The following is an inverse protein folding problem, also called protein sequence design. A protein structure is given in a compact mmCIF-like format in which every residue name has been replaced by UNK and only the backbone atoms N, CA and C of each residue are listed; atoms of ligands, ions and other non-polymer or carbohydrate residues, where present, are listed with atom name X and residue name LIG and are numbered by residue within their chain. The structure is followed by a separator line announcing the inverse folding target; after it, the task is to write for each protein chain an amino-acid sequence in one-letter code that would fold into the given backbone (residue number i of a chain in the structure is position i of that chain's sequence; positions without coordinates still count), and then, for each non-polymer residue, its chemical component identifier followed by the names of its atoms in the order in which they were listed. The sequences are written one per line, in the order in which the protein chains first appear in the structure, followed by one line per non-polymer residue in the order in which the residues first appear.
data_IF_809044971283
#
_entry.id   IF_809044971283
#
_cell.length_a   1.000
_cell.length_b   1.000
_cell.length_c   1.000
_cell.angle_alpha   90.00
_cell.angle_beta   90.00
_cell.angle_gamma   90.00
#
_symmetry.space_group_name_H-M   'P 1'
#
loop_
_entity.id
_entity.type
_entity.pdbx_description
1 polymer ?
#
# COMPACT_ATOMS: atom_id res chain seq x y z
N UNK A 1 -1.13 59.02 3.19
CA UNK A 1 -1.75 58.50 4.57
C UNK A 1 -2.48 57.21 4.60
N UNK A 2 -1.14 56.33 4.34
CA UNK A 2 -1.58 54.85 3.99
C UNK A 2 -1.28 54.40 5.09
N UNK A 3 -1.67 54.02 6.63
CA UNK A 3 -1.23 53.99 7.66
C UNK A 3 -2.07 52.21 7.98
N UNK A 4 -3.20 52.30 7.14
CA UNK A 4 -3.71 50.93 6.50
C UNK A 4 -3.81 49.60 6.57
N UNK A 5 -2.32 50.27 5.80
CA UNK A 5 -2.43 48.38 5.07
C UNK A 5 -1.33 47.56 5.44
N UNK A 6 -0.43 48.77 6.72
CA UNK A 6 0.76 47.75 7.22
C UNK A 6 0.41 46.40 8.53
N UNK A 7 -0.65 47.27 9.37
CA UNK A 7 -0.81 46.13 10.45
C UNK A 7 -1.92 45.28 9.97
N UNK A 8 -3.06 45.27 9.01
CA UNK A 8 -3.61 44.99 8.38
C UNK A 8 -3.35 43.36 7.45
N UNK A 9 -1.80 43.94 6.91
CA UNK A 9 -1.24 42.92 6.85
C UNK A 9 -0.03 42.00 7.75
N UNK A 10 -0.22 42.45 8.84
CA UNK A 10 0.37 41.88 9.86
C UNK A 10 -0.28 40.80 10.73
N UNK A 11 -1.51 40.81 11.03
CA UNK A 11 -2.70 40.38 11.67
C UNK A 11 -3.74 39.51 10.65
N UNK A 12 -3.73 38.27 10.72
CA UNK A 12 -4.84 37.81 9.88
C UNK A 12 -6.43 38.66 10.38
N UNK A 13 -7.28 38.09 9.22
CA UNK A 13 -8.47 38.23 9.43
C UNK A 13 -9.19 37.32 9.60
N UNK A 14 -10.32 37.64 10.38
CA UNK A 14 -11.47 36.35 10.97
C UNK A 14 -12.06 36.36 9.73
N UNK A 15 -12.44 35.20 9.10
CA UNK A 15 -13.05 34.69 8.31
C UNK A 15 -14.69 34.19 8.46
N UNK A 16 -14.85 34.32 8.38
CA UNK A 16 -17.00 34.18 8.45
C UNK A 16 -17.19 32.91 7.00
N UNK A 17 -17.74 32.04 7.33
CA UNK A 17 -18.65 31.56 6.25
C UNK A 17 -19.59 31.84 5.66
N UNK A 18 -20.46 32.60 6.35
CA UNK A 18 -21.38 33.33 6.07
C UNK A 18 -22.28 34.14 6.73
N UNK A 19 -22.87 35.07 6.03
CA UNK A 19 -23.41 36.23 7.10
C UNK A 19 -24.14 35.73 7.69
N UNK A 20 -24.80 34.79 7.92
CA UNK A 20 -25.48 34.37 9.33
C UNK A 20 -25.04 34.06 10.07
N UNK A 21 -23.43 33.96 10.08
CA UNK A 21 -22.31 33.82 10.84
C UNK A 21 -22.27 34.82 12.03
N UNK A 22 -22.18 36.10 11.34
CA UNK A 22 -22.24 37.41 12.34
C UNK A 22 -23.21 37.81 12.75
N UNK A 23 -24.88 37.52 12.03
CA UNK A 23 -25.47 37.83 12.88
C UNK A 23 -25.78 36.76 13.82
N UNK A 24 -25.41 35.63 13.81
CA UNK A 24 -25.11 34.87 14.93
C UNK A 24 -24.81 35.00 16.22
N UNK A 25 -23.28 35.81 15.82
CA UNK A 25 -22.48 36.23 16.96
C UNK A 25 -22.94 37.22 17.51
N UNK A 26 -23.78 37.99 16.82
CA UNK A 26 -24.44 39.22 17.18
C UNK A 26 -25.70 38.75 18.21
N UNK A 27 -26.65 38.26 18.02
CA UNK A 27 -27.54 37.61 18.61
C UNK A 27 -27.24 37.14 19.47
N UNK A 28 -26.55 36.39 19.60
CA UNK A 28 -25.72 35.26 20.82
C UNK A 28 -24.69 36.29 22.14
N UNK A 29 -24.04 37.22 21.64
CA UNK A 29 -23.46 38.21 22.37
C UNK A 29 -25.00 38.98 23.14
N UNK A 30 -25.74 39.61 22.40
CA UNK A 30 -26.99 40.47 23.07
C UNK A 30 -27.85 39.62 23.77
N UNK A 31 -28.28 38.22 23.24
CA UNK A 31 -28.66 37.22 24.76
C UNK A 31 -27.97 37.05 25.81
N UNK A 32 -26.75 36.93 25.66
CA UNK A 32 -26.32 36.94 26.76
C UNK A 32 -25.86 37.76 27.75
N UNK A 33 -25.78 39.38 26.70
CA UNK A 33 -26.17 40.61 27.98
C UNK A 33 -27.05 40.44 28.45
N UNK A 34 -28.22 40.50 27.90
CA UNK A 34 -29.54 40.11 28.52
C UNK A 34 -30.02 39.68 29.32
N UNK A 35 -29.21 37.84 29.32
CA UNK A 35 -29.44 36.86 30.69
C UNK A 35 -28.75 37.41 31.93
N UNK A 36 -27.25 37.94 31.45
CA UNK A 36 -26.59 39.38 32.20
C UNK A 36 -27.39 40.18 33.58
N UNK A 37 -27.69 40.84 32.51
CA UNK A 37 -28.43 42.00 33.01
C UNK A 37 -29.95 41.77 33.87
N UNK A 38 -30.39 40.13 33.51
CA UNK A 38 -31.53 40.09 33.99
C UNK A 38 -31.49 39.26 35.20
N UNK A 39 -29.80 38.87 35.43
CA UNK A 39 -29.46 38.67 36.57
C UNK A 39 -28.65 39.29 37.62
N UNK A 40 -28.42 40.55 37.53
CA UNK A 40 -27.97 41.61 38.03
C UNK A 40 -29.16 42.38 38.21
N UNK A 41 -30.16 42.36 37.37
CA UNK A 41 -31.26 43.20 37.78
C UNK A 41 -32.63 42.87 37.60
N UNK A 42 -32.87 42.04 38.56
CA UNK A 42 -34.16 40.71 38.54
C UNK A 42 -35.37 41.86 38.20
N UNK A 43 -36.43 42.03 37.59
CA UNK A 43 -37.52 42.21 37.11
C UNK A 43 -38.28 42.29 38.14
N UNK A 44 -38.50 43.44 39.19
CA UNK A 44 -39.49 43.67 40.51
C UNK A 44 -40.98 43.54 39.78
N UNK A 45 -41.64 42.31 40.27
CA UNK A 45 -43.25 42.26 39.98
C UNK A 45 -44.01 43.39 40.88
N UNK A 46 -44.92 43.86 40.44
CA UNK A 46 -46.41 45.15 40.92
C UNK A 46 -45.32 47.05 40.43
N UNK A 47 -44.28 47.06 40.19
CA UNK A 47 -43.71 48.37 39.35
C UNK A 47 -44.31 48.48 38.20
N UNK A 48 -45.80 49.49 38.07
CA UNK A 48 -45.67 49.82 37.10
C UNK A 48 -45.33 50.47 36.03
N UNK A 49 -43.62 50.89 36.59
CA UNK A 49 -42.56 51.89 36.57
C UNK A 49 -41.64 50.81 35.67
N UNK A 50 -41.13 50.50 34.33
CA UNK A 50 -39.83 50.10 33.83
C UNK A 50 -38.93 50.81 34.98
N UNK A 51 -38.43 49.85 34.97
CA UNK A 51 -36.96 50.20 35.81
C UNK A 51 -35.82 51.13 35.08
N UNK A 52 -36.11 52.66 34.84
CA UNK A 52 -35.69 53.38 34.06
C UNK A 52 -33.35 53.54 34.34
N UNK A 53 -33.27 52.62 35.11
CA UNK A 53 -31.82 52.36 35.05
C UNK A 53 -31.15 51.25 34.45
N UNK A 54 -31.90 50.16 34.86
CA UNK A 54 -32.07 49.21 33.89
C UNK A 54 -31.97 49.20 32.18
N UNK A 55 -32.90 50.02 32.17
CA UNK A 55 -33.47 50.19 30.14
C UNK A 55 -32.30 51.18 29.90
N UNK A 56 -31.72 52.23 30.88
CA UNK A 56 -30.27 53.01 30.40
C UNK A 56 -29.20 52.08 30.13
N UNK A 57 -28.80 51.12 31.13
CA UNK A 57 -27.88 49.79 31.18
C UNK A 57 -28.10 49.34 30.06
N UNK A 58 -29.18 48.81 30.12
CA UNK A 58 -29.80 48.02 28.46
C UNK A 58 -29.26 48.78 27.20
N UNK A 59 -29.81 49.42 26.94
CA UNK A 59 -29.20 50.93 25.98
C UNK A 59 -28.05 50.70 26.48
N UNK A 60 -26.93 51.21 27.08
CA UNK A 60 -25.95 51.33 27.24
C UNK A 60 -24.72 50.26 26.81
N UNK A 61 -25.07 48.93 26.54
CA UNK A 61 -24.49 47.90 26.65
C UNK A 61 -24.95 47.46 25.15
N UNK A 62 -26.22 47.47 24.86
CA UNK A 62 -26.17 47.54 23.20
C UNK A 62 -25.26 48.22 22.34
N UNK A 63 -25.40 49.75 22.66
CA UNK A 63 -24.75 51.04 22.28
C UNK A 63 -23.18 50.33 22.43
N UNK A 64 -22.52 49.69 22.95
CA UNK A 64 -21.36 49.44 23.39
C UNK A 64 -20.85 47.63 22.24
N UNK A 65 -22.06 46.64 22.05
CA UNK A 65 -21.85 46.01 21.52
C UNK A 65 -21.98 46.22 20.05
N UNK A 66 -22.39 47.26 19.88
CA UNK A 66 -22.60 48.30 17.69
C UNK A 66 -21.08 48.70 18.47
N UNK A 67 -21.17 49.63 19.01
CA UNK A 67 -19.74 49.83 18.67
C UNK A 67 -18.54 49.02 19.00
N UNK A 68 -18.58 47.56 19.56
CA UNK A 68 -17.14 46.92 18.97
C UNK A 68 -17.23 45.88 18.11
N UNK A 69 -18.55 45.75 17.40
CA UNK A 69 -18.69 44.88 16.23
C UNK A 69 -18.16 46.08 15.14
N UNK A 70 -19.18 47.51 15.11
CA UNK A 70 -18.01 48.21 14.19
C UNK A 70 -16.35 48.56 14.35
N UNK A 71 -15.84 48.37 15.28
CA UNK A 71 -14.47 48.40 15.28
C UNK A 71 -13.95 47.41 14.57
N UNK A 72 -14.79 45.67 15.17
CA UNK A 72 -14.08 44.88 14.65
C UNK A 72 -13.95 44.52 13.12
N UNK A 73 -15.28 45.16 12.36
CA UNK A 73 -15.60 45.24 10.81
C UNK A 73 -14.40 45.15 9.93
N UNK A 74 -13.37 46.02 10.34
CA UNK A 74 -12.54 46.13 9.51
C UNK A 74 -11.27 44.85 9.28
N UNK A 75 -11.60 44.19 10.16
CA UNK A 75 -10.87 42.84 10.25
C UNK A 75 -11.09 42.01 10.47
N UNK A 76 -12.76 41.96 10.08
CA UNK A 76 -13.60 40.56 9.53
C UNK A 76 -14.01 40.77 8.26
N UNK A 77 -14.10 39.74 7.50
CA UNK A 77 -14.12 38.93 6.17
C UNK A 77 -14.97 37.72 5.80
N UNK A 78 -15.86 38.17 5.13
CA UNK A 78 -16.69 36.93 4.95
C UNK A 78 -16.74 36.52 3.46
N UNK A 79 -16.23 35.35 3.37
CA UNK A 79 -15.99 34.30 2.16
C UNK A 79 -14.70 35.48 1.12
N UNK A 80 -13.67 36.51 2.17
CA UNK A 80 -12.83 37.08 1.11
C UNK A 80 -13.39 38.29 1.37
N UNK A 81 -14.82 38.45 1.29
CA UNK A 81 -15.26 40.22 0.95
C UNK A 81 -15.27 40.55 2.44
N UNK A 82 -15.19 42.47 2.39
CA UNK A 82 -15.13 43.43 3.49
C UNK A 82 -16.37 43.10 4.02
N UNK A 83 -16.51 43.36 5.16
CA UNK A 83 -18.24 43.14 6.05
C UNK A 83 -18.29 44.34 6.09
N UNK A 84 -19.59 45.17 6.01
CA UNK A 84 -19.81 46.77 6.27
C UNK A 84 -20.81 46.59 8.06
N UNK A 85 -20.14 47.02 8.71
CA UNK A 85 -20.69 47.13 9.67
C UNK A 85 -22.10 47.33 9.53
N UNK A 86 -22.38 48.92 9.20
CA UNK A 86 -24.12 48.87 9.58
C UNK A 86 -24.98 48.14 8.49
N UNK A 87 -24.76 47.14 7.68
CA UNK A 87 -25.81 46.13 6.93
C UNK A 87 -25.79 45.29 8.19
N UNK A 88 -24.98 44.61 8.94
CA UNK A 88 -25.33 43.91 10.12
C UNK A 88 -26.17 44.39 11.89
N UNK A 89 -25.64 45.54 12.01
CA UNK A 89 -26.28 45.98 13.45
C UNK A 89 -27.48 46.60 13.58
N UNK A 90 -28.07 46.91 11.88
CA UNK A 90 -29.10 47.18 12.09
C UNK A 90 -30.60 46.27 13.05
N UNK A 91 -31.23 47.05 13.58
CA UNK A 91 -32.28 46.10 14.23
C UNK A 91 -33.55 45.57 13.06
N UNK A 92 -33.12 46.21 12.37
CA UNK A 92 -34.56 45.50 11.21
C UNK A 92 -33.72 44.65 10.27
N UNK A 93 -33.93 43.36 10.18
CA UNK A 93 -33.39 42.50 9.47
C UNK A 93 -33.61 42.88 7.58
N UNK A 94 -32.33 43.63 7.24
CA UNK A 94 -32.57 44.45 5.62
C UNK A 94 -32.18 42.90 5.18
N UNK A 95 -33.29 42.25 4.36
CA UNK A 95 -32.43 40.91 3.75
C UNK A 95 -31.37 41.90 3.02
N UNK A 96 -29.77 40.48 2.92
CA UNK A 96 -29.07 41.18 2.37
C UNK A 96 -29.28 41.21 0.60
N UNK A 97 -28.64 42.09 0.26
CA UNK A 97 -28.70 43.07 -1.26
C UNK A 97 -27.97 41.78 -1.76
N UNK A 98 -28.32 40.80 -2.81
CA UNK A 98 -27.74 39.66 -3.17
C UNK A 98 -26.87 39.82 -4.25
N UNK A 99 -25.19 40.47 -3.78
CA UNK A 99 -24.80 40.98 -4.73
C UNK A 99 -23.84 39.79 -5.95
N UNK A 100 -24.53 40.21 -6.89
CA UNK A 100 -24.13 39.14 -7.91
C UNK A 100 -23.26 39.43 -8.37
N UNK A 101 -21.92 38.60 -8.07
CA UNK A 101 -20.69 38.72 -9.40
C UNK A 101 -21.57 38.93 -10.85
N UNK A 102 -20.61 39.88 -11.68
CA UNK A 102 -21.09 39.64 -12.94
C UNK A 102 -20.51 38.16 -14.06
N UNK A 103 -21.27 37.87 -15.05
CA UNK A 103 -20.98 36.33 -15.44
C UNK A 103 -20.14 36.88 -16.32
N UNK A 104 -18.68 36.10 -15.96
CA UNK A 104 -17.47 36.76 -16.85
C UNK A 104 -17.46 35.18 -17.75
N UNK A 105 -17.80 35.75 -19.22
CA UNK A 105 -17.90 35.04 -20.66
C UNK A 105 -16.32 34.25 -20.65
N UNK A 106 -15.27 34.51 -19.95
CA UNK A 106 -13.84 33.96 -20.59
C UNK A 106 -13.70 32.99 -19.19
N UNK A 107 -14.12 33.31 -18.28
CA UNK A 107 -14.55 32.15 -17.56
C UNK A 107 -14.67 31.25 -17.19
N UNK A 108 -16.20 31.22 -18.31
CA UNK A 108 -17.01 29.94 -19.05
C UNK A 108 -16.41 29.34 -20.07
N UNK A 109 -15.96 30.37 -20.90
CA UNK A 109 -15.37 29.88 -21.92
C UNK A 109 -13.99 28.91 -20.95
N UNK A 110 -13.29 29.20 -20.62
CA UNK A 110 -11.82 28.55 -19.71
C UNK A 110 -12.52 27.28 -19.28
N UNK A 111 -13.42 27.24 -18.50
CA UNK A 111 -14.26 25.84 -18.02
C UNK A 111 -14.80 24.74 -19.26
N UNK A 112 -15.22 25.61 -20.18
CA UNK A 112 -15.27 24.56 -21.07
C UNK A 112 -14.11 24.19 -21.85
N UNK A 113 -13.27 24.96 -21.60
CA UNK A 113 -11.93 24.36 -22.50
C UNK A 113 -11.37 22.94 -21.70
N UNK A 114 -11.28 23.39 -20.13
CA UNK A 114 -10.84 22.19 -19.36
C UNK A 114 -11.89 21.10 -19.36
N UNK A 115 -12.96 21.20 -19.59
CA UNK A 115 -14.10 19.99 -19.54
C UNK A 115 -13.33 18.88 -20.68
N UNK A 116 -13.42 20.07 -21.97
CA UNK A 116 -12.60 19.03 -23.22
C UNK A 116 -11.53 18.83 -22.93
N UNK A 117 -10.62 19.16 -22.40
CA UNK A 117 -9.21 18.38 -22.08
C UNK A 117 -9.56 17.78 -21.06
N UNK A 118 -10.46 17.25 -20.28
CA UNK A 118 -10.34 16.31 -19.56
C UNK A 118 -10.78 15.37 -19.72
N UNK A 119 -12.28 15.28 -21.18
CA UNK A 119 -12.48 14.29 -21.93
C UNK A 119 -11.59 13.46 -22.64
N UNK A 120 -10.56 14.29 -23.13
CA UNK A 120 -9.64 13.82 -24.16
C UNK A 120 -8.64 12.64 -23.35
N UNK A 121 -8.22 13.59 -22.09
CA UNK A 121 -7.06 12.57 -21.32
C UNK A 121 -7.73 11.57 -21.02
N UNK A 122 -9.56 11.59 -20.62
CA UNK A 122 -10.22 10.28 -20.31
C UNK A 122 -10.12 8.93 -21.53
N UNK A 123 -9.80 9.80 -22.60
CA UNK A 123 -9.71 9.06 -24.12
C UNK A 123 -8.75 8.29 -24.58
N UNK A 124 -7.23 9.45 -23.84
CA UNK A 124 -5.76 8.83 -24.21
C UNK A 124 -5.82 7.94 -23.12
N UNK A 125 -6.22 8.18 -21.28
CA UNK A 125 -5.59 6.96 -20.66
C UNK A 125 -6.51 5.73 -21.06
N UNK A 126 -7.89 5.79 -21.32
CA UNK A 126 -8.59 4.63 -21.66
C UNK A 126 -7.50 3.82 -22.73
N UNK A 127 -7.33 4.46 -24.03
CA UNK A 127 -6.22 3.33 -25.13
C UNK A 127 -4.91 2.80 -24.68
N UNK A 128 -4.50 4.07 -23.56
CA UNK A 128 -3.19 3.53 -22.93
C UNK A 128 -2.87 2.34 -22.26
N UNK A 129 -4.44 2.06 -21.41
CA UNK A 129 -4.82 1.06 -20.30
C UNK A 129 -4.69 -0.06 -21.56
N UNK A 130 -5.48 -0.03 -22.80
CA UNK A 130 -5.81 -1.35 -23.74
C UNK A 130 -3.92 -1.65 -24.49
N UNK A 131 -3.57 -0.13 -24.59
CA UNK A 131 -2.33 -1.11 -25.48
C UNK A 131 -1.12 -0.98 -24.82
N UNK A 132 -0.91 -0.56 -24.11
CA UNK A 132 0.63 -0.60 -23.05
C UNK A 132 0.89 -1.90 -22.64
N UNK A 133 0.06 -2.61 -21.84
CA UNK A 133 0.09 -3.89 -20.93
C UNK A 133 0.72 -5.01 -21.79
N UNK A 134 -0.16 -4.99 -22.98
CA UNK A 134 0.25 -6.09 -23.53
C UNK A 134 1.74 -5.87 -25.01
N UNK A 135 1.84 -4.37 -25.49
CA UNK A 135 2.88 -4.33 -25.87
C UNK A 135 4.51 -4.45 -24.83
N UNK A 136 4.03 -3.99 -23.94
CA UNK A 136 5.69 -3.78 -22.61
C UNK A 136 5.47 -5.97 -22.39
N UNK A 137 4.44 -6.36 -22.09
CA UNK A 137 4.46 -7.89 -21.89
C UNK A 137 5.03 -8.41 -23.01
N UNK A 138 4.83 -8.15 -24.26
CA UNK A 138 5.48 -8.92 -25.26
C UNK A 138 6.91 -8.28 -25.36
N UNK A 139 7.48 -7.12 -25.47
CA UNK A 139 8.71 -6.36 -25.15
C UNK A 139 9.31 -6.97 -24.25
N UNK A 140 9.52 -7.11 -23.42
CA UNK A 140 9.56 -8.38 -22.44
C UNK A 140 10.13 -9.64 -22.35
N UNK A 141 8.93 -10.07 -22.80
CA UNK A 141 8.89 -11.67 -23.53
C UNK A 141 9.93 -11.87 -24.80
N UNK A 142 9.92 -10.96 -25.33
CA UNK A 142 11.67 -11.14 -26.34
C UNK A 142 12.57 -10.95 -26.03
N UNK A 143 12.77 -9.90 -25.40
CA UNK A 143 14.20 -9.53 -24.15
C UNK A 143 14.57 -10.89 -23.25
N UNK A 144 13.49 -11.79 -22.51
CA UNK A 144 13.36 -12.93 -21.73
C UNK A 144 14.14 -14.06 -23.20
N UNK A 145 13.27 -14.55 -24.11
CA UNK A 145 13.66 -15.31 -24.94
C UNK A 145 15.16 -15.10 -25.53
N UNK A 146 15.42 -14.30 -25.83
CA UNK A 146 16.65 -13.94 -26.10
C UNK A 146 18.21 -13.76 -25.04
N UNK A 147 17.59 -13.70 -24.16
CA UNK A 147 18.79 -13.70 -22.70
C UNK A 147 18.85 -14.99 -22.98
N UNK A 148 17.48 -15.92 -22.02
CA UNK A 148 17.69 -17.39 -22.98
C UNK A 148 18.65 -17.96 -23.68
N UNK A 149 18.22 -17.39 -25.04
CA UNK A 149 18.96 -18.16 -26.01
C UNK A 149 20.60 -17.87 -26.04
N UNK A 150 21.02 -16.51 -25.35
CA UNK A 150 22.22 -16.22 -25.03
C UNK A 150 22.76 -17.04 -23.71
N UNK A 151 22.24 -17.65 -23.15
CA UNK A 151 22.80 -18.38 -21.72
C UNK A 151 22.92 -20.04 -22.17
N UNK A 152 21.78 -20.49 -23.11
CA UNK A 152 21.99 -21.37 -23.87
C UNK A 152 22.79 -21.72 -25.33
N UNK A 153 23.20 -21.04 -25.83
CA UNK A 153 24.63 -20.83 -26.05
C UNK A 153 25.32 -20.99 -25.30
N UNK A 154 25.47 -20.22 -24.26
CA UNK A 154 27.40 -20.06 -23.77
C UNK A 154 27.09 -21.47 -23.30
N UNK A 155 25.87 -21.92 -22.36
CA UNK A 155 25.89 -23.35 -21.97
C UNK A 155 26.45 -24.47 -22.38
N UNK A 156 26.05 -24.59 -23.66
CA UNK A 156 26.32 -25.93 -24.87
C UNK A 156 27.95 -25.55 -25.40
N UNK A 157 28.27 -24.56 -25.18
CA UNK A 157 29.95 -23.90 -25.62
C UNK A 157 30.78 -24.28 -24.43
N UNK A 158 30.50 -23.93 -23.20
CA UNK A 158 30.56 -24.87 -22.44
C UNK A 158 30.78 -26.15 -21.82
N UNK A 159 29.75 -27.09 -22.27
CA UNK A 159 29.25 -28.55 -22.45
C UNK A 159 30.38 -28.89 -23.63
N UNK A 160 30.72 -27.96 -24.86
CA UNK A 160 31.74 -28.83 -25.64
C UNK A 160 33.12 -28.52 -25.03
N UNK A 161 33.24 -27.63 -24.50
CA UNK A 161 34.89 -27.45 -23.75
C UNK A 161 35.29 -28.41 -22.49
N UNK A 162 34.38 -28.61 -22.08
CA UNK A 162 34.60 -29.90 -20.88
C UNK A 162 34.39 -31.10 -21.68
N UNK A 163 33.73 -31.78 -22.70
CA UNK A 163 33.60 -32.73 -23.23
C UNK A 163 35.16 -32.86 -24.12
N UNK A 164 35.56 -31.81 -24.48
CA UNK A 164 36.73 -31.60 -25.44
C UNK A 164 38.35 -32.00 -24.32
N UNK A 165 38.01 -31.44 -23.25
CA UNK A 165 38.70 -31.40 -22.01
C UNK A 165 38.50 -33.01 -21.38
N UNK A 166 37.57 -33.28 -21.16
CA UNK A 166 37.58 -35.14 -21.27
C UNK A 166 37.93 -35.65 -21.82
N UNK A 167 38.23 -35.75 -23.19
CA UNK A 167 38.18 -36.12 -24.46
C UNK A 167 39.80 -36.40 -24.42
N UNK A 168 40.30 -35.18 -24.04
CA UNK A 168 41.83 -35.55 -23.81
C UNK A 168 42.67 -35.86 -22.38
N UNK A 169 42.06 -35.90 -21.58
CA UNK A 169 42.68 -36.93 -20.42
C UNK A 169 41.77 -38.48 -20.88
N UNK A 170 43.14 -38.79 -21.48
CA UNK A 170 43.42 -40.39 -21.73
C UNK A 170 43.74 -41.21 -20.39
N UNK A 171 42.76 -41.64 -20.13
CA UNK A 171 42.41 -42.50 -18.57
C UNK A 171 43.56 -43.73 -19.06
N UNK A 172 44.88 -43.86 -19.04
CA UNK A 172 45.84 -44.62 -19.38
C UNK A 172 45.43 -45.83 -18.31
N UNK A 173 44.53 -46.48 -18.46
CA UNK A 173 44.34 -48.05 -17.64
C UNK A 173 44.92 -48.89 -18.21
N UNK A 174 46.57 -48.68 -17.58
CA UNK A 174 47.48 -49.96 -17.77
C UNK A 174 46.94 -51.24 -17.11
N UNK A 175 47.04 -52.20 -18.17
CA UNK A 175 46.52 -53.58 -17.27
C UNK A 175 47.17 -54.02 -16.38
N UNK A 176 46.30 -54.24 -15.29
CA UNK A 176 46.32 -54.53 -13.85
C UNK A 176 47.67 -55.99 -13.32
N UNK A 177 48.51 -55.77 -13.05
CA UNK A 177 49.78 -56.57 -12.62
C UNK A 177 49.46 -57.89 -12.58
N UNK A 178 48.38 -58.02 -11.21
CA UNK A 178 47.80 -59.41 -11.29
C UNK A 178 46.09 -59.90 -11.61
N UNK A 179 46.00 -59.25 -12.90
CA UNK A 179 44.41 -59.38 -13.70
C UNK A 179 44.52 -60.65 -14.05
N UNK A 180 45.30 -61.19 -14.49
CA UNK A 180 45.28 -62.86 -15.05
C UNK A 180 45.88 -63.68 -14.10
N UNK A 181 46.59 -63.27 -12.69
CA UNK A 181 46.38 -64.20 -11.76
C UNK A 181 45.26 -64.37 -11.06
N UNK A 182 44.74 -63.60 -11.02
CA UNK A 182 42.66 -63.38 -10.12
C UNK A 182 42.19 -64.21 -11.10
N UNK A 183 42.16 -63.77 -12.82
CA UNK A 183 41.21 -64.46 -13.49
C UNK A 183 41.61 -66.01 -13.43
N UNK A 184 42.69 -66.45 -13.57
CA UNK A 184 43.45 -67.85 -13.12
C UNK A 184 42.82 -68.73 -12.45
N UNK A 185 43.50 -67.79 -10.72
CA UNK A 185 42.64 -68.48 -9.37
C UNK A 185 41.35 -68.47 -9.15
N UNK A 186 40.60 -67.22 -9.41
CA UNK A 186 38.82 -67.69 -9.58
C UNK A 186 38.48 -68.85 -10.72
N UNK A 187 38.96 -68.80 -11.75
CA UNK A 187 38.91 -70.07 -12.65
C UNK A 187 39.07 -71.75 -12.41
N UNK A 188 40.51 -71.75 -11.69
CA UNK A 188 41.04 -72.73 -10.46
C UNK A 188 39.88 -73.04 -9.49
N UNK A 189 39.25 -71.89 -8.66
CA UNK A 189 38.59 -72.36 -7.62
C UNK A 189 37.18 -72.39 -8.09
N UNK A 190 36.50 -71.97 -8.95
CA UNK A 190 35.09 -72.13 -9.62
C UNK A 190 35.22 -73.97 -10.42
N UNK A 191 36.16 -74.23 -10.82
CA UNK A 191 36.47 -75.90 -11.24
C UNK A 191 36.78 -76.75 -10.33
N UNK A 192 37.37 -75.98 -9.13
CA UNK A 192 37.63 -76.87 -7.98
C UNK A 192 36.30 -76.97 -6.97
N UNK A 193 35.56 -76.08 -7.11
CA UNK A 193 34.04 -76.21 -6.17
C UNK A 193 33.03 -77.31 -7.46
N UNK A 194 33.45 -76.97 -8.75
CA UNK A 194 32.30 -77.88 -9.37
C UNK A 194 32.59 -79.32 -9.23
N UNK A 195 34.27 -80.14 -9.36
CA UNK A 195 34.69 -80.90 -8.82
C UNK A 195 34.37 -81.59 -7.22
N UNK A 196 34.00 -80.43 -6.49
CA UNK A 196 34.16 -81.02 -5.48
C UNK A 196 31.89 -81.00 -5.32
N UNK A 197 31.42 -80.20 -5.85
CA UNK A 197 29.86 -80.11 -5.95
C UNK A 197 29.62 -81.93 -6.63
N UNK A 198 30.40 -82.31 -7.54
CA UNK A 198 30.06 -83.74 -8.62
C UNK A 198 30.30 -85.07 -7.44
N UNK A 199 31.62 -84.85 -6.81
CA UNK A 199 32.21 -85.67 -5.82
C UNK A 199 31.25 -85.89 -4.42
N UNK A 200 30.93 -84.35 -4.25
CA UNK A 200 30.38 -85.35 -2.50
C UNK A 200 28.99 -85.87 -2.59
N UNK A 201 28.55 -86.27 -3.71
CA UNK A 201 27.09 -87.23 -3.48
C UNK A 201 27.66 -88.30 -3.38
N UNK A 202 28.33 -88.72 -4.03
CA UNK A 202 29.39 -90.29 -4.05
C UNK A 202 29.75 -90.36 -2.71
N UNK A 203 30.30 -89.52 -2.23
CA UNK A 203 31.55 -89.56 -1.05
C UNK A 203 30.39 -90.09 0.37
N UNK A 204 29.53 -88.78 0.14
CA UNK A 204 28.43 -88.61 0.92
C UNK A 204 27.32 -90.57 1.20
N UNK A 205 27.02 -91.46 -0.03
CA UNK A 205 26.77 -92.24 -0.70
C UNK A 205 27.39 -93.55 -0.20
N UNK A 206 28.84 -93.45 0.47
CA UNK A 206 30.23 -94.30 0.40
C UNK A 206 29.93 -94.05 2.15
N UNK A 207 29.60 -93.17 2.39
CA UNK A 207 29.81 -93.21 4.07
C UNK A 207 28.41 -93.26 4.99
N UNK A 208 27.66 -92.76 4.03
CA UNK A 208 25.87 -93.61 4.86
C UNK A 208 26.27 -94.96 4.51
N UNK A 209 26.63 -95.44 3.38
CA UNK A 209 26.87 -96.88 2.92
C UNK A 209 27.96 -97.80 4.35
N UNK A 210 28.60 -97.33 4.50
CA UNK A 210 29.61 -97.13 5.81
C UNK A 210 28.98 -97.39 7.19
N UNK A 211 27.99 -96.38 7.42
CA UNK A 211 27.55 -96.05 8.67
C UNK A 211 26.46 -96.98 8.94
N UNK A 212 25.22 -97.21 7.76
CA UNK A 212 25.06 -98.68 8.06
C UNK A 212 25.18 -99.95 8.16
N UNK A 213 26.29 -100.14 7.28
CA UNK A 213 27.27 -101.00 7.76
C UNK A 213 27.74 -101.35 9.20
N UNK A 214 27.87 -100.55 9.34
CA UNK A 214 28.46 -100.28 11.14
C UNK A 214 27.35 -100.65 11.77
N UNK A 215 26.45 -99.69 12.15
CA UNK A 215 25.06 -100.16 12.91
C UNK A 215 24.71 -101.65 12.81
N UNK A 216 24.92 -102.74 11.09
CA UNK A 216 24.28 -103.75 10.92
C UNK A 216 25.95 -104.57 12.23
N UNK A 217 27.07 -104.63 11.87
CA UNK A 217 27.82 -105.15 12.67
C UNK A 217 27.17 -104.79 14.35
N UNK A 218 27.12 -103.90 14.53
CA UNK A 218 27.03 -103.66 15.87
C UNK A 218 25.75 -103.82 16.54
N UNK A 219 24.60 -103.83 15.73
CA UNK A 219 23.27 -104.58 15.99
C UNK A 219 23.17 -105.66 15.56
N UNK A 220 23.69 -106.77 15.00
CA UNK A 220 23.55 -108.19 15.28
C UNK A 220 24.99 -108.66 15.67
N UNK A 221 25.74 -108.62 16.51
CA UNK A 221 26.73 -108.64 17.23
C UNK A 221 26.87 -109.71 18.71
N UNK A 222 25.09 -108.88 18.99
CA UNK A 222 24.77 -109.88 20.52
C UNK A 222 23.60 -110.46 19.91
#
# INVERSE_FOLDING_TARGET
MDSESVVSQVQRKIELQAPEDLSYLIANVRRAAAERLNEAFPPVEGADGEDELRNQIEKLVNDYIDKTFSLASPNLSINGLPVVANTFLSETPAEPEAVYEPFDTRKRRRVADLITQEEKLLEDVAALKRSVPATAAANQAEQLRDSLKRDDNMLEERKKQIAAEAAEIELDIQPLERQDGVEAGFRNAVEGLGRLKREMPAVVAKMERARVAGEYVVTQGR
#
